data_IF_486161758697
#
_entry.id   IF_486161758697
#
_cell.length_a   1.000
_cell.length_b   1.000
_cell.length_c   1.000
_cell.angle_alpha   90.00
_cell.angle_beta   90.00
_cell.angle_gamma   90.00
#
_symmetry.space_group_name_H-M   'P 1'
#
loop_
_entity.id
_entity.type
_entity.pdbx_description
1 polymer ?
#
# COMPACT_ATOMS: atom_id res chain seq x y z
N UNK A 1 9.62 -21.20 -7.62
CA UNK A 1 8.53 -19.84 -7.77
C UNK A 1 7.65 -19.48 -8.52
N UNK A 2 7.76 -18.53 -9.82
CA UNK A 2 6.87 -18.04 -10.36
C UNK A 2 6.16 -18.30 -10.88
N UNK A 3 5.61 -19.51 -11.17
CA UNK A 3 4.55 -20.74 -11.60
C UNK A 3 3.84 -20.25 -10.22
N UNK A 4 4.10 -20.69 -9.04
CA UNK A 4 3.14 -20.30 -8.00
C UNK A 4 2.55 -19.04 -7.42
N UNK A 5 3.18 -17.73 -8.13
CA UNK A 5 2.64 -16.73 -8.19
C UNK A 5 1.63 -16.57 -9.25
N UNK A 6 1.84 -17.25 -10.17
CA UNK A 6 0.74 -17.47 -11.55
C UNK A 6 -0.38 -17.67 -11.17
N UNK A 7 -0.52 -18.84 -10.30
CA UNK A 7 -1.68 -19.46 -9.89
C UNK A 7 -1.93 -18.72 -8.65
N UNK A 8 -1.33 -17.86 -7.75
CA UNK A 8 -1.99 -16.94 -7.07
C UNK A 8 -2.18 -15.70 -7.38
N UNK A 9 -1.81 -14.87 -8.53
CA UNK A 9 -2.29 -14.11 -9.43
C UNK A 9 -3.40 -14.70 -10.30
N UNK A 10 -3.77 -15.44 -10.64
CA UNK A 10 -5.33 -15.67 -11.04
C UNK A 10 -6.16 -16.56 -10.40
N UNK A 11 -5.93 -16.32 -8.70
CA UNK A 11 -6.65 -16.24 -7.82
C UNK A 11 -7.51 -15.15 -7.25
N UNK A 12 -8.73 -15.06 -7.54
CA UNK A 12 -9.35 -14.23 -6.75
C UNK A 12 -9.26 -13.86 -5.23
N UNK A 13 -8.81 -15.03 -4.74
CA UNK A 13 -8.82 -15.25 -3.28
C UNK A 13 -7.56 -14.26 -2.60
N UNK A 14 -6.73 -14.52 -3.10
CA UNK A 14 -5.35 -13.42 -3.06
C UNK A 14 -5.62 -12.04 -3.36
N UNK A 15 -6.20 -11.81 -4.72
CA UNK A 15 -7.03 -9.82 -4.40
C UNK A 15 -8.08 -10.26 -3.61
N UNK A 16 -8.72 -10.61 -2.76
CA UNK A 16 -9.61 -10.49 -1.64
C UNK A 16 -8.34 -10.34 -0.55
N UNK A 17 -7.98 -11.27 -0.29
CA UNK A 17 -6.95 -10.91 0.78
C UNK A 17 -5.68 -9.77 1.18
N UNK A 18 -5.58 -9.36 -0.56
CA UNK A 18 -4.88 -7.55 -0.26
C UNK A 18 -5.81 -6.84 0.04
N UNK A 19 -7.28 -6.75 -0.33
CA UNK A 19 -8.32 -6.16 -0.05
C UNK A 19 -8.41 -5.71 1.18
N UNK A 20 -8.64 -7.10 1.95
CA UNK A 20 -8.92 -7.02 3.70
C UNK A 20 -7.68 -6.61 4.52
N UNK A 21 -6.24 -7.06 3.83
CA UNK A 21 -5.44 -6.46 4.55
C UNK A 21 -5.17 -5.03 4.23
N UNK A 22 -5.66 -4.09 3.36
CA UNK A 22 -5.39 -3.06 3.09
C UNK A 22 -6.52 -2.41 3.64
N UNK A 23 -8.04 -2.88 4.15
CA UNK A 23 -9.09 -1.89 5.16
C UNK A 23 -8.24 -2.45 6.15
N UNK A 24 -7.58 -3.44 6.80
CA UNK A 24 -7.39 -3.75 7.82
C UNK A 24 -6.20 -2.47 8.46
N UNK A 25 -5.49 -2.31 7.54
CA UNK A 25 -4.20 -1.24 7.80
C UNK A 25 -5.18 0.07 7.92
N UNK A 26 -5.72 0.53 7.07
CA UNK A 26 -6.46 1.73 7.70
C UNK A 26 -7.58 2.01 8.51
N UNK A 27 -8.41 0.28 8.95
CA UNK A 27 -8.89 0.69 10.00
C UNK A 27 -7.89 0.72 11.27
N UNK A 28 -6.79 0.12 11.82
CA UNK A 28 -5.20 0.56 12.31
C UNK A 28 -5.04 1.82 12.36
N UNK A 29 -5.21 2.69 11.30
CA UNK A 29 -4.52 4.02 11.16
C UNK A 29 -5.64 4.94 11.54
N UNK A 30 -6.69 4.40 11.72
CA UNK A 30 -8.10 5.32 11.57
C UNK A 30 -8.21 5.00 13.60
N UNK A 31 -7.86 3.85 14.07
CA UNK A 31 -7.62 3.72 15.59
C UNK A 31 -6.59 4.35 16.28
N UNK A 32 -5.36 4.15 15.64
CA UNK A 32 -4.30 5.11 16.37
C UNK A 32 -4.94 6.74 16.44
N UNK A 33 -5.30 6.94 15.12
CA UNK A 33 -5.86 8.74 15.11
C UNK A 33 -6.94 9.07 16.43
N UNK A 34 -8.44 8.31 16.54
CA UNK A 34 -9.71 8.60 17.30
C UNK A 34 -9.58 7.62 18.79
N UNK A 35 -8.43 6.42 18.71
CA UNK A 35 -8.45 6.29 20.26
C UNK A 35 -7.45 6.78 20.63
N UNK A 36 -5.88 6.69 20.18
CA UNK A 36 -4.90 6.73 21.06
C UNK A 36 -4.97 8.29 20.52
N UNK A 37 -5.97 8.76 20.05
CA UNK A 37 -5.49 10.51 19.74
C UNK A 37 -4.39 10.80 19.12
N UNK A 38 -3.50 10.75 18.12
CA UNK A 38 -2.32 10.38 17.54
C UNK A 38 -2.85 10.88 16.43
N UNK A 39 -1.96 11.71 16.47
CA UNK A 39 -3.06 13.31 15.41
C UNK A 39 -1.84 12.75 14.08
N UNK A 40 -2.73 12.13 12.38
CA UNK A 40 -1.88 12.23 11.64
C UNK A 40 -0.81 13.26 10.88
N UNK A 41 0.06 12.64 10.39
CA UNK A 41 1.54 14.09 9.53
C UNK A 41 0.85 13.84 8.31
N UNK A 42 1.14 14.83 7.90
CA UNK A 42 1.77 14.52 6.29
C UNK A 42 2.26 13.47 5.30
N UNK A 43 2.96 13.06 5.51
CA UNK A 43 3.40 12.00 5.31
C UNK A 43 2.86 10.69 5.88
N UNK A 44 1.53 10.42 6.42
CA UNK A 44 0.64 9.80 7.46
C UNK A 44 -0.54 9.61 5.90
N UNK A 45 -0.91 11.08 5.67
CA UNK A 45 -1.89 11.01 5.37
C UNK A 45 -1.49 10.37 3.22
N UNK A 46 -0.30 10.71 3.12
CA UNK A 46 0.16 10.48 1.89
C UNK A 46 0.11 8.41 1.57
N UNK A 47 0.25 8.39 2.64
CA UNK A 47 0.49 6.60 3.25
C UNK A 47 -0.80 6.09 3.31
N UNK A 48 -2.11 6.74 3.83
CA UNK A 48 -3.47 5.94 3.86
C UNK A 48 -3.87 6.11 2.04
N UNK A 49 -3.45 7.06 1.17
CA UNK A 49 -4.20 7.28 -0.30
C UNK A 49 -3.57 6.01 -0.44
N UNK A 50 -2.09 5.80 -0.20
CA UNK A 50 -1.76 4.21 -0.93
C UNK A 50 -2.26 3.25 -0.76
N UNK A 51 -2.78 3.10 0.91
CA UNK A 51 -3.31 1.94 1.72
C UNK A 51 -5.13 1.76 0.49
N UNK A 52 -5.23 2.88 0.13
CA UNK A 52 -6.59 3.22 0.11
C UNK A 52 -6.67 2.89 -1.40
N UNK A 53 -5.59 2.82 -2.06
CA UNK A 53 -5.29 2.61 -3.92
C UNK A 53 -5.32 0.97 -3.59
N UNK A 54 -4.78 0.40 -2.61
CA UNK A 54 -4.25 -0.73 -2.54
C UNK A 54 -6.33 -1.39 -1.92
N UNK A 55 -6.87 -0.92 -1.78
CA UNK A 55 -8.14 -1.27 -1.48
C UNK A 55 -8.98 -1.31 -2.91
N UNK A 56 -8.80 -0.54 -3.42
CA UNK A 56 -9.43 -0.71 -5.02
C UNK A 56 -8.60 -1.28 -5.96
N UNK A 57 -7.56 -1.55 -6.26
CA UNK A 57 -6.61 -2.81 -6.64
C UNK A 57 -7.21 -3.86 -6.21
N UNK A 58 -7.30 -4.42 -4.82
CA UNK A 58 -8.02 -5.52 -4.51
C UNK A 58 -8.83 -6.17 -4.59
N UNK A 59 -10.24 -5.32 -4.96
CA UNK A 59 -11.40 -4.99 -4.98
C UNK A 59 -11.93 -5.46 -6.21
N UNK A 60 -11.24 -4.73 -7.13
CA UNK A 60 -11.10 -5.04 -8.83
C UNK A 60 -10.65 -6.49 -9.08
N UNK A 61 -9.31 -6.37 -8.21
CA UNK A 61 -8.64 -7.79 -9.08
C UNK A 61 -9.58 -9.15 -8.33
N UNK A 62 -10.58 -8.72 -6.67
CA UNK A 62 -11.57 -9.93 -6.46
C UNK A 62 -12.40 -10.07 -7.59
N UNK A 63 -12.99 -9.31 -8.18
CA UNK A 63 -13.79 -9.57 -8.98
C UNK A 63 -13.41 -9.73 -10.22
N UNK A 64 -12.44 -9.49 -11.38
CA UNK A 64 -12.46 -10.07 -12.33
C UNK A 64 -11.08 -10.21 -12.97
N UNK A 65 -9.78 -11.09 -12.01
CA UNK A 65 -8.83 -11.35 -11.73
C UNK A 65 -8.62 -12.78 -12.80
N UNK A 66 -10.01 -13.06 -13.52
CA UNK A 66 -10.28 -14.10 -14.25
C UNK A 66 -9.46 -13.54 -15.65
N UNK A 67 -9.87 -12.14 -16.43
CA UNK A 67 -9.31 -11.81 -17.01
C UNK A 67 -8.07 -11.10 -16.76
N UNK A 68 -7.02 -11.37 -18.41
CA UNK A 68 -5.86 -11.32 -18.01
C UNK A 68 -5.50 -9.87 -18.26
N UNK A 69 -6.14 -9.13 -19.28
CA UNK A 69 -5.90 -7.75 -19.00
C UNK A 69 -6.46 -7.02 -17.49
N UNK A 70 -7.13 -7.19 -16.91
CA UNK A 70 -7.57 -6.76 -15.51
C UNK A 70 -6.03 -7.12 -14.53
N UNK A 71 -6.06 -8.80 -14.31
CA UNK A 71 -5.05 -9.12 -13.76
C UNK A 71 -4.02 -8.46 -14.19
N UNK A 72 -3.19 -7.61 -15.44
CA UNK A 72 -1.98 -7.12 -16.01
C UNK A 72 -2.05 -5.42 -15.29
N UNK A 73 -3.12 -5.02 -15.63
CA UNK A 73 -3.06 -3.61 -14.78
C UNK A 73 -3.46 -3.61 -13.50
N UNK A 74 -4.09 -4.11 -13.05
CA UNK A 74 -4.18 -4.49 -11.25
C UNK A 74 -2.68 -4.47 -10.71
N UNK A 75 -1.79 -5.53 -11.68
CA UNK A 75 -0.45 -6.00 -10.88
C UNK A 75 0.28 -4.58 -11.05
N UNK A 76 0.41 -4.00 -12.32
CA UNK A 76 1.41 -2.88 -12.61
C UNK A 76 0.82 -1.67 -11.60
N UNK A 77 -0.49 -1.46 -11.39
CA UNK A 77 -1.16 -0.15 -10.13
C UNK A 77 -0.41 -0.68 -9.21
N UNK A 78 -0.57 -1.95 -8.60
CA UNK A 78 -0.07 -2.52 -7.12
C UNK A 78 1.22 -2.13 -7.04
N UNK A 79 1.88 -2.79 -8.32
CA UNK A 79 3.61 -2.34 -8.31
C UNK A 79 4.38 -0.28 -7.61
N UNK A 80 3.21 0.09 -8.61
CA UNK A 80 2.79 1.94 -8.86
C UNK A 80 2.72 2.37 -7.89
N UNK A 81 1.64 1.45 -6.97
CA UNK A 81 1.25 1.95 -5.32
C UNK A 81 1.81 1.92 -4.43
N UNK A 82 2.67 0.84 -4.55
CA UNK A 82 4.05 0.52 -3.99
C UNK A 82 5.04 1.01 -3.99
N UNK A 83 5.56 1.11 -5.19
CA UNK A 83 6.76 2.52 -5.33
C UNK A 83 6.54 3.81 -4.53
N UNK A 84 5.28 4.05 -4.52
CA UNK A 84 4.93 5.33 -4.18
C UNK A 84 4.42 5.67 -2.71
N UNK A 85 4.11 4.22 -2.62
CA UNK A 85 3.75 4.32 -0.49
C UNK A 85 5.60 4.09 -0.08
N UNK A 86 6.55 3.64 -0.74
CA UNK A 86 7.22 3.31 -0.07
C UNK A 86 8.26 4.85 -0.61
N UNK A 87 8.04 5.14 -1.24
CA UNK A 87 9.30 6.61 -1.47
C UNK A 87 8.81 7.92 -0.27
N UNK A 88 6.88 7.88 -0.19
CA UNK A 88 6.83 8.54 0.75
C UNK A 88 7.07 7.98 2.34
N UNK A 89 7.21 6.50 2.64
CA UNK A 89 7.24 6.01 4.04
C UNK A 89 8.80 6.38 4.59
N UNK A 90 9.69 6.34 3.33
CA UNK A 90 10.87 6.35 3.54
C UNK A 90 11.47 8.11 3.45
N UNK A 91 10.53 9.05 3.11
CA UNK A 91 10.54 10.03 3.62
C UNK A 91 10.08 10.73 4.93
N UNK A 92 8.69 9.76 5.56
CA UNK A 92 8.11 9.79 6.47
C UNK A 92 9.38 9.50 7.86
N UNK A 93 10.13 8.27 7.81
CA UNK A 93 10.71 7.80 8.68
C UNK A 93 12.37 8.60 8.27
N UNK A 94 12.66 9.55 7.67
CA UNK A 94 13.99 10.11 7.48
C UNK A 94 13.24 11.41 8.57
N UNK A 95 12.21 12.10 8.57
CA UNK A 95 11.74 13.25 8.67
C UNK A 95 11.62 12.81 10.37
N UNK A 96 11.14 11.36 10.69
CA UNK A 96 11.04 11.46 12.17
C UNK A 96 12.50 11.34 12.81
N UNK A 97 13.53 10.26 12.10
CA UNK A 97 14.95 10.30 12.67
C UNK A 97 15.89 11.57 12.83
N UNK A 98 15.91 12.65 11.64
CA UNK A 98 15.92 13.69 11.64
C UNK A 98 16.14 14.46 13.11
N UNK A 99 17.22 14.99 13.25
CA UNK A 99 17.36 15.95 14.61
C UNK A 99 17.35 17.43 14.52
N UNK A 100 17.10 17.90 13.26
CA UNK A 100 16.46 19.30 12.97
C UNK A 100 15.53 19.67 12.28
N UNK A 101 14.31 20.14 12.83
CA UNK A 101 13.11 20.32 13.01
C UNK A 101 12.21 21.18 11.61
N UNK A 102 13.78 21.82 11.17
CA UNK A 102 13.45 22.69 9.87
C UNK A 102 13.68 21.87 8.75
N UNK A 103 14.91 20.70 8.59
CA UNK A 103 15.52 20.60 7.38
C UNK A 103 14.12 19.60 6.97
N UNK A 104 13.35 18.78 7.91
CA UNK A 104 12.07 18.29 7.40
C UNK A 104 11.05 19.35 6.45
N UNK A 105 11.17 18.80 5.07
CA UNK A 105 10.06 19.89 4.12
C UNK A 105 8.56 19.25 4.63
N UNK A 106 8.10 19.47 5.91
CA UNK A 106 6.81 18.83 6.70
C UNK A 106 6.09 20.28 5.85
N UNK A 107 4.79 20.14 4.79
CA UNK A 107 4.51 21.07 4.75
C UNK A 107 3.06 20.87 5.39
N UNK A 108 2.36 21.71 5.84
CA UNK A 108 1.52 21.61 6.83
C UNK A 108 -0.19 21.53 6.06
N UNK A 109 0.11 21.34 5.09
CA UNK A 109 -1.20 21.42 3.98
C UNK A 109 -0.59 19.82 2.98
N UNK A 110 -1.90 18.83 2.66
CA UNK A 110 -1.61 18.04 1.85
C UNK A 110 -1.98 18.84 0.50
N UNK A 111 -1.01 18.36 -0.76
CA UNK A 111 -1.35 18.14 -2.32
C UNK A 111 -1.79 17.36 -2.64
N UNK A 112 -3.19 17.32 -2.66
CA UNK A 112 -3.32 16.11 -3.78
C UNK A 112 -3.85 16.69 -4.55
N UNK A 113 -3.75 16.02 -6.18
CA UNK A 113 -4.41 16.03 -7.00
C UNK A 113 -5.70 16.83 -7.67
N UNK A 114 -6.16 17.86 -8.03
CA UNK A 114 -7.15 18.31 -8.32
C UNK A 114 -8.02 17.88 -8.87
N UNK A 115 -8.13 16.93 -9.27
CA UNK A 115 -9.32 15.62 -10.18
C UNK A 115 -9.59 14.48 -8.72
N UNK A 116 -9.09 14.85 -7.90
CA UNK A 116 -8.73 13.97 -6.44
C UNK A 116 -8.50 14.41 -5.12
N UNK A 117 -9.09 15.87 -4.51
CA UNK A 117 -8.94 16.21 -3.69
C UNK A 117 -9.10 15.66 -2.64
N UNK A 118 -8.47 14.74 -1.90
CA UNK A 118 -8.97 13.50 -0.49
C UNK A 118 -9.10 14.43 0.46
N UNK A 119 -8.39 15.08 0.76
CA UNK A 119 -8.43 16.24 1.81
C UNK A 119 -9.56 17.26 2.02
N UNK A 120 -10.67 17.46 0.89
CA UNK A 120 -12.04 18.23 0.89
C UNK A 120 -12.38 17.00 1.14
N UNK A 121 -12.68 15.88 0.19
CA UNK A 121 -14.01 15.03 0.11
C UNK A 121 -13.92 14.24 1.50
N UNK A 122 -12.44 13.96 2.14
CA UNK A 122 -12.81 13.52 3.19
C UNK A 122 -11.83 13.50 4.82
N UNK A 123 -12.30 14.73 5.03
CA UNK A 123 -11.38 15.81 5.74
C UNK A 123 -11.28 15.10 7.27
N UNK A 124 -12.28 14.16 7.57
CA UNK A 124 -11.84 13.47 8.67
C UNK A 124 -10.82 12.39 9.19
N UNK A 125 -10.22 11.47 7.86
CA UNK A 125 -9.18 10.82 7.42
C UNK A 125 -7.98 11.04 6.65
N UNK A 126 -7.86 12.41 5.95
CA UNK A 126 -6.90 13.39 5.16
C UNK A 126 -6.38 14.51 5.57
N UNK A 127 -6.69 14.95 6.17
CA UNK A 127 -6.45 16.75 6.57
C UNK A 127 -5.14 15.96 7.78
N UNK A 128 -4.25 16.42 7.58
CA UNK A 128 -3.39 16.46 8.63
C UNK A 128 -3.55 17.26 9.71
N UNK A 129 -2.76 16.84 10.93
CA UNK A 129 -3.20 17.65 12.23
C UNK A 129 -1.41 17.75 12.92
N UNK A 130 -0.53 17.04 12.59
CA UNK A 130 0.67 16.98 13.07
C UNK A 130 2.03 17.29 12.48
N UNK A 131 3.20 17.56 12.73
CA UNK A 131 4.52 17.49 12.28
C UNK A 131 5.22 16.33 12.00
N UNK A 132 5.93 15.77 10.86
CA UNK A 132 6.22 14.04 10.42
C UNK A 132 7.58 14.13 11.44
N UNK A 133 8.16 15.33 12.38
CA UNK A 133 9.11 14.92 13.98
C UNK A 133 8.69 15.07 14.57
N UNK A 134 7.31 15.27 14.90
CA UNK A 134 6.59 15.00 16.07
C UNK A 134 6.77 13.41 16.68
N UNK A 135 7.63 13.31 18.10
CA UNK A 135 7.98 12.24 18.57
C UNK A 135 6.51 11.64 18.73
N UNK A 136 6.18 10.00 18.54
CA UNK A 136 4.72 10.07 19.12
C UNK A 136 5.26 9.21 20.01
N UNK A 137 4.71 8.71 21.21
CA UNK A 137 5.20 7.49 22.47
C UNK A 137 4.75 6.73 21.83
N UNK A 138 4.42 6.30 20.82
CA UNK A 138 4.12 4.83 21.12
C UNK A 138 5.26 3.80 19.90
N UNK A 139 5.91 3.23 20.16
CA UNK A 139 6.45 2.12 20.07
C UNK A 139 6.65 0.85 20.32
N UNK A 140 6.44 -0.36 18.84
CA UNK A 140 6.19 -1.98 19.23
C UNK A 140 7.71 -2.41 19.09
N UNK A 141 8.03 -3.62 19.31
CA UNK A 141 9.59 -3.86 19.57
C UNK A 141 10.34 -2.46 19.33
N UNK A 142 10.58 -1.49 19.97
CA UNK A 142 11.37 -0.50 20.12
C UNK A 142 11.49 0.18 18.87
N UNK A 143 10.28 -0.03 17.81
CA UNK A 143 10.52 0.73 16.71
C UNK A 143 9.13 2.05 16.96
N UNK A 144 9.76 2.96 16.54
CA UNK A 144 8.45 3.96 15.87
C UNK A 144 7.71 3.68 14.64
N UNK A 145 5.98 3.68 14.64
CA UNK A 145 5.40 3.30 13.58
C UNK A 145 5.92 3.86 11.89
N UNK A 146 7.06 4.84 11.86
CA UNK A 146 7.01 5.51 10.94
C UNK A 146 8.06 3.81 9.82
N UNK A 147 8.80 3.42 10.89
CA UNK A 147 9.75 2.10 10.76
C UNK A 147 8.80 0.71 9.97
N UNK A 148 7.92 0.53 10.63
CA UNK A 148 6.54 -0.96 10.30
C UNK A 148 5.89 -0.42 8.92
N UNK A 149 5.45 0.92 8.62
CA UNK A 149 5.20 1.69 7.34
C UNK A 149 6.27 1.28 6.07
N UNK A 150 7.36 1.25 6.55
CA UNK A 150 8.59 1.16 5.49
C UNK A 150 8.49 -0.58 4.96
N UNK A 151 8.55 -0.97 5.93
CA UNK A 151 8.26 -2.80 6.14
C UNK A 151 7.24 -2.98 5.60
N UNK A 152 6.01 -2.47 5.64
CA UNK A 152 4.73 -2.85 4.61
C UNK A 152 4.78 -2.63 3.31
N UNK A 153 5.66 -1.06 3.48
CA UNK A 153 5.03 -1.24 1.88
C UNK A 153 6.43 -1.62 1.01
N UNK A 154 8.03 -2.32 1.21
CA UNK A 154 8.89 -2.79 1.41
C UNK A 154 8.10 -4.49 0.86
N UNK A 155 7.54 -5.01 1.98
CA UNK A 155 6.97 -6.34 1.15
C UNK A 155 6.13 -6.18 0.49
N UNK A 156 5.23 -5.02 0.26
CA UNK A 156 3.80 -5.21 -0.58
C UNK A 156 4.68 -4.95 -1.91
N UNK A 157 5.83 -4.33 -2.39
CA UNK A 157 6.55 -4.00 -3.03
C UNK A 157 6.91 -5.30 -4.08
N UNK A 158 7.46 -5.71 -2.86
CA UNK A 158 8.37 -7.63 -3.30
C UNK A 158 7.11 -8.37 -3.71
N UNK A 159 5.99 -8.76 -2.88
CA UNK A 159 4.75 -9.39 -3.55
C UNK A 159 4.33 -8.43 -4.98
N UNK A 160 3.87 -7.47 -4.76
CA UNK A 160 3.71 -7.24 -6.50
C UNK A 160 4.32 -7.16 -6.96
N UNK A 161 6.06 -6.98 -6.89
CA UNK A 161 6.96 -7.52 -7.92
C UNK A 161 6.44 -8.94 -8.80
N UNK A 162 6.66 -9.66 -8.02
CA UNK A 162 6.30 -10.93 -8.27
C UNK A 162 5.31 -11.65 -8.89
N UNK A 163 3.98 -10.82 -8.46
CA UNK A 163 2.49 -10.92 -9.22
C UNK A 163 2.70 -10.59 -10.45
N UNK A 164 3.33 -9.29 -10.55
CA UNK A 164 3.43 -8.56 -12.09
C UNK A 164 4.32 -9.29 -12.75
N UNK A 165 5.78 -9.90 -12.67
CA UNK A 165 6.76 -11.06 -13.42
C UNK A 165 5.85 -12.25 -13.48
N UNK A 166 4.78 -12.42 -12.90
CA UNK A 166 4.13 -13.75 -13.09
C UNK A 166 2.88 -13.59 -14.47
N UNK A 167 2.61 -12.75 -14.49
CA UNK A 167 1.64 -12.29 -15.43
C UNK A 167 2.51 -12.16 -17.10
N UNK A 168 4.03 -12.35 -17.20
CA UNK A 168 4.23 -12.92 -18.25
C UNK A 168 5.13 -14.06 -18.30
N UNK A 169 5.03 -15.13 -17.62
CA UNK A 169 5.18 -16.55 -17.58
C UNK A 169 4.41 -17.25 -18.52
N UNK A 170 4.90 -17.71 -19.19
CA UNK A 170 3.79 -18.80 -20.47
C UNK A 170 3.01 -19.73 -19.44
N UNK A 171 2.00 -20.44 -19.12
CA UNK A 171 1.53 -21.66 -19.01
C UNK A 171 2.53 -22.10 -19.45
N UNK A 172 3.44 -23.50 -18.60
CA UNK A 172 3.99 -24.89 -19.30
C UNK A 172 2.64 -25.53 -19.39
N UNK A 173 1.91 -25.70 -20.29
CA UNK A 173 0.74 -26.41 -20.78
C UNK A 173 0.64 -27.66 -20.24
N UNK A 174 -0.85 -28.02 -19.71
CA UNK A 174 -1.17 -29.32 -19.94
C UNK A 174 -1.27 -30.39 -20.83
N UNK A 175 0.31 -30.11 -21.46
CA UNK A 175 0.33 -31.31 -22.79
C UNK A 175 0.22 -33.04 -21.96
N UNK A 176 0.26 -32.81 -20.45
CA UNK A 176 0.57 -34.36 -19.60
C UNK A 176 -1.08 -35.03 -20.36
N UNK A 177 -1.60 -34.36 -20.77
CA UNK A 177 -3.53 -35.28 -21.23
C UNK A 177 -3.05 -35.64 -22.41
N UNK A 178 -2.61 -35.36 -23.24
CA UNK A 178 -2.44 -35.67 -24.79
C UNK A 178 -1.61 -36.49 -25.63
N UNK A 179 -0.94 -37.39 -24.59
CA UNK A 179 -0.67 -39.03 -24.39
C UNK A 179 -1.13 -40.24 -24.04
N UNK A 180 -2.31 -39.78 -23.54
CA UNK A 180 -2.78 -40.97 -22.96
C UNK A 180 -4.10 -40.99 -24.04
N UNK A 181 -4.72 -40.72 -24.71
CA UNK A 181 -5.56 -41.13 -25.61
C UNK A 181 -4.94 -41.48 -27.25
#
# INVERSE_FOLDING_TARGET
MLQLFKNITGSRFCWFLLFLSAIALEACGLYFQYQLNLNPCIECVYERAFFLAYIFIGFVGALAANFYLVRLVCSASFVASAVGGLIVSLRHLSAYTSTNPLSSSCRLKAEFPSFLPLDEIAPWMFKPFALCSEKIDWEFLGQGMPFWIVLIFSVSLFIAAMMFLSCFVKNKAKNFNRLYR
#
